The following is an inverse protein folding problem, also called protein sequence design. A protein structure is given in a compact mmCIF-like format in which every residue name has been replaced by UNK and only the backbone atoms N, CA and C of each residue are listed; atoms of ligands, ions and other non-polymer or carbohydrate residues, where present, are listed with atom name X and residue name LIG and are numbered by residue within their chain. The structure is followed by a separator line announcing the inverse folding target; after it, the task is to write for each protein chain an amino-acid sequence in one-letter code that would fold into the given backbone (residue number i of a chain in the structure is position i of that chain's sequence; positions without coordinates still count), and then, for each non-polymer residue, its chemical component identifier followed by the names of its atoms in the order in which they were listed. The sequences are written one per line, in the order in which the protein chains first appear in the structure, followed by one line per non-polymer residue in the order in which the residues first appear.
data_IF_045692797916
#
_entry.id   IF_045692797916
#
_cell.length_a   1.000
_cell.length_b   1.000
_cell.length_c   1.000
_cell.angle_alpha   90.00
_cell.angle_beta   90.00
_cell.angle_gamma   90.00
#
_symmetry.space_group_name_H-M   'P 1'
#
loop_
_entity.id
_entity.type
_entity.pdbx_description
1 polymer ?
#
# COMPACT_ATOMS: atom_id res chain seq x y z
N UNK A 1 -2.89 6.57 8.95
CA UNK A 1 -3.33 6.28 10.36
C UNK A 1 -4.75 6.88 10.76
N UNK A 2 -5.14 8.27 11.07
CA UNK A 2 -6.16 9.01 11.21
C UNK A 2 -6.83 9.07 9.82
N UNK A 3 -6.14 9.12 8.78
CA UNK A 3 -6.70 9.37 7.36
C UNK A 3 -7.98 8.44 6.92
N UNK A 4 -6.81 6.86 7.57
CA UNK A 4 -7.44 5.49 6.64
C UNK A 4 -8.87 5.52 7.82
N UNK A 5 -8.68 5.60 8.93
CA UNK A 5 -9.59 5.57 10.25
C UNK A 5 -10.89 6.19 9.65
N UNK A 6 -10.73 7.48 9.26
CA UNK A 6 -11.77 8.59 9.08
C UNK A 6 -12.81 8.30 7.56
N UNK A 7 -12.05 7.37 7.03
CA UNK A 7 -12.43 6.74 5.51
C UNK A 7 -12.96 5.62 5.92
N UNK A 8 -13.40 4.85 7.03
CA UNK A 8 -13.61 3.56 7.01
C UNK A 8 -12.73 2.24 7.54
N UNK A 9 -11.27 2.82 7.46
CA UNK A 9 -10.40 1.43 7.39
C UNK A 9 -10.53 0.96 8.45
N UNK A 10 -10.39 -0.20 9.05
CA UNK A 10 -9.46 -0.56 10.20
C UNK A 10 -7.91 -0.47 9.76
N UNK A 11 -7.33 0.12 10.52
CA UNK A 11 -5.66 0.57 10.44
C UNK A 11 -4.92 -0.32 11.85
N UNK A 12 -3.72 -0.31 11.39
CA UNK A 12 -2.69 -0.55 12.41
C UNK A 12 -1.20 -0.38 11.74
N UNK A 13 -0.54 0.52 12.78
CA UNK A 13 0.89 0.70 12.48
C UNK A 13 1.75 -0.44 12.85
N UNK A 14 2.54 -1.30 11.65
CA UNK A 14 3.37 -2.00 12.16
C UNK A 14 5.17 -1.71 12.87
N UNK A 15 4.57 -2.12 14.09
CA UNK A 15 5.69 -1.65 15.41
C UNK A 15 7.08 -1.87 14.19
N UNK A 16 8.18 -1.81 14.57
CA UNK A 16 9.50 -2.14 14.04
C UNK A 16 9.66 -2.39 12.53
N UNK A 17 9.71 -1.11 11.36
CA UNK A 17 9.97 -1.83 10.23
C UNK A 17 11.70 -1.94 10.17
N UNK A 18 12.32 -2.23 10.85
CA UNK A 18 13.75 -2.07 11.08
C UNK A 18 14.63 -2.88 9.59
N UNK A 19 15.73 -2.55 9.20
CA UNK A 19 16.21 -3.70 8.32
C UNK A 19 16.08 -5.26 8.22
N UNK A 20 15.31 -5.45 8.84
CA UNK A 20 15.32 -7.22 8.40
C UNK A 20 14.51 -7.54 7.56
N UNK A 21 14.89 -8.57 7.29
CA UNK A 21 14.51 -9.51 5.59
C UNK A 21 12.95 -9.78 5.88
N UNK A 22 12.17 -9.26 6.97
CA UNK A 22 10.92 -9.91 7.30
C UNK A 22 10.06 -9.19 6.58
N UNK A 23 9.01 -9.62 5.84
CA UNK A 23 7.99 -8.89 4.90
C UNK A 23 7.35 -8.25 5.77
N UNK A 24 7.80 -6.86 6.02
CA UNK A 24 6.43 -6.06 7.12
C UNK A 24 6.33 -4.83 6.56
N UNK A 25 4.86 -4.68 6.25
CA UNK A 25 4.40 -3.05 5.29
C UNK A 25 4.47 -1.77 6.78
N UNK A 26 4.79 -0.74 6.54
CA UNK A 26 4.99 0.23 7.32
C UNK A 26 3.10 0.09 8.04
N UNK A 27 2.22 -0.48 7.59
CA UNK A 27 0.34 -0.28 7.55
C UNK A 27 0.25 -0.99 6.74
N UNK A 28 -0.79 -1.79 7.89
CA UNK A 28 -1.74 -2.65 7.61
C UNK A 28 -3.32 -2.01 7.42
N UNK A 29 -4.01 -2.12 6.51
CA UNK A 29 -5.28 -1.09 6.89
C UNK A 29 -6.30 -2.42 5.89
N UNK A 30 -7.58 -2.47 6.56
CA UNK A 30 -8.78 -3.81 5.98
C UNK A 30 -10.22 -2.60 5.79
N UNK A 31 -10.65 -3.02 4.70
CA UNK A 31 -12.14 -2.33 4.62
C UNK A 31 -12.60 -3.37 3.94
N UNK A 32 -14.25 -3.72 4.29
CA UNK A 32 -14.52 -4.59 4.12
C UNK A 32 -13.90 -6.44 3.99
N UNK A 33 -13.66 -7.07 1.97
CA UNK A 33 -12.96 -7.62 2.17
C UNK A 33 -11.33 -7.42 2.21
N UNK A 34 -11.58 -6.18 1.65
CA UNK A 34 -10.03 -5.78 1.18
C UNK A 34 -9.22 -5.66 2.33
N UNK A 35 -7.80 -6.39 2.20
CA UNK A 35 -6.92 -5.84 3.01
C UNK A 35 -5.60 -5.11 2.03
N UNK A 36 -5.15 -4.31 2.40
CA UNK A 36 -4.31 -3.59 2.39
C UNK A 36 -3.00 -3.23 3.12
N UNK A 37 -1.51 -3.30 2.41
CA UNK A 37 -0.04 -3.41 2.62
C UNK A 37 0.50 -2.00 2.28
N UNK A 38 0.84 -1.39 3.07
CA UNK A 38 1.38 0.27 2.92
C UNK A 38 2.48 0.29 3.49
N UNK A 39 3.76 0.77 2.01
CA UNK A 39 4.55 1.38 2.59
C UNK A 39 4.79 2.87 2.22
N UNK A 40 5.08 3.86 3.56
CA UNK A 40 4.61 4.99 3.82
C UNK A 40 5.93 6.38 3.59
N UNK A 41 6.09 7.13 2.84
CA UNK A 41 6.99 8.09 2.85
C UNK A 41 6.00 9.46 3.24
N UNK A 42 7.12 10.25 3.87
CA UNK A 42 6.93 11.69 3.58
C UNK A 42 8.31 12.68 3.11
N UNK A 43 7.41 13.70 2.14
CA UNK A 43 8.70 13.98 1.14
C UNK A 43 8.31 15.34 1.17
N UNK A 44 8.97 16.15 0.14
CA UNK A 44 8.54 17.41 -0.53
C UNK A 44 7.83 17.69 -1.47
N UNK A 45 8.56 16.67 -2.64
CA UNK A 45 8.17 16.69 -3.60
C UNK A 45 8.50 15.55 -4.56
N UNK A 46 9.12 14.34 -4.44
CA UNK A 46 9.36 13.39 -4.83
C UNK A 46 9.20 12.05 -3.78
N UNK A 47 8.93 10.99 -3.88
CA UNK A 47 9.03 10.00 -3.01
C UNK A 47 9.77 8.51 -3.82
N UNK A 48 11.01 7.73 -2.90
CA UNK A 48 11.36 6.35 -4.07
C UNK A 48 11.19 5.57 -3.36
N UNK A 49 10.80 4.52 -3.90
CA UNK A 49 10.14 3.52 -3.11
C UNK A 49 11.63 2.06 -3.76
N UNK A 50 12.44 1.95 -2.91
CA UNK A 50 13.36 0.62 -3.84
C UNK A 50 12.27 -0.72 -3.80
N UNK A 51 12.94 -1.47 -4.98
CA UNK A 51 12.19 -2.87 -5.27
C UNK A 51 12.26 -3.48 -4.09
N UNK A 52 12.88 -3.95 -3.15
CA UNK A 52 12.92 -4.93 -1.37
C UNK A 52 12.05 -4.36 -1.28
N UNK A 53 11.38 -2.98 -0.79
CA UNK A 53 10.36 -2.59 -0.08
C UNK A 53 9.04 -3.09 -0.49
N UNK A 54 8.63 -2.76 -1.97
CA UNK A 54 7.60 -3.45 -2.86
C UNK A 54 7.21 -4.75 -2.89
N UNK A 55 8.18 -5.36 -2.83
CA UNK A 55 8.38 -6.54 -2.58
C UNK A 55 7.81 -7.53 -1.14
N UNK A 56 8.35 -7.05 -0.03
CA UNK A 56 7.76 -7.03 1.15
C UNK A 56 6.27 -6.84 1.09
N UNK A 57 5.48 -5.57 0.42
CA UNK A 57 4.31 -5.75 0.66
C UNK A 57 3.77 -7.27 0.32
N UNK A 58 4.39 -7.70 -1.24
CA UNK A 58 3.51 -8.34 -1.75
C UNK A 58 3.97 -10.06 -0.96
N UNK A 59 4.87 -10.48 -0.74
CA UNK A 59 5.39 -11.30 0.78
C UNK A 59 4.14 -11.50 1.35
N UNK A 60 4.17 -10.06 2.39
CA UNK A 60 3.55 -9.84 3.36
C UNK A 60 2.10 -10.69 3.22
N UNK A 61 1.09 -9.77 1.74
CA UNK A 61 0.21 -10.13 1.49
C UNK A 61 -0.09 -11.94 0.80
N UNK A 62 0.69 -12.25 0.27
CA UNK A 62 1.07 -13.73 -0.15
C UNK A 62 1.28 -14.77 1.09
N UNK A 63 2.29 -14.60 1.76
CA UNK A 63 2.48 -15.31 3.00
C UNK A 63 1.38 -15.38 4.09
N UNK A 64 0.77 -14.54 4.40
CA UNK A 64 0.04 -14.85 5.30
C UNK A 64 -1.34 -14.38 5.48
N UNK A 65 -1.63 -13.75 4.67
CA UNK A 65 -3.52 -13.12 4.32
C UNK A 65 -4.13 -14.81 3.57
N UNK A 66 -4.74 -15.21 4.13
CA UNK A 66 -5.75 -16.26 3.29
C UNK A 66 -6.93 -15.70 2.78
N UNK A 67 -6.74 -14.91 1.56
CA UNK A 67 -7.58 -14.60 0.90
C UNK A 67 -7.10 -14.31 -0.90
N UNK A 68 -8.23 -14.29 -1.63
CA UNK A 68 -7.88 -14.07 -3.14
C UNK A 68 -7.38 -12.82 -3.25
N UNK A 69 -6.08 -12.73 -4.34
CA UNK A 69 -5.20 -11.68 -4.78
C UNK A 69 -6.44 -10.05 -5.01
N UNK A 70 -7.60 -10.52 -5.80
CA UNK A 70 -8.50 -9.56 -6.09
C UNK A 70 -8.94 -8.67 -4.82
N UNK A 71 -8.19 -9.06 -3.53
CA UNK A 71 -8.94 -8.21 -2.36
C UNK A 71 -7.74 -7.93 -1.72
N UNK A 72 -6.32 -8.34 -2.28
CA UNK A 72 -5.01 -7.74 -1.50
C UNK A 72 -4.64 -6.83 -2.41
N UNK A 73 -4.37 -5.12 -1.78
CA UNK A 73 -3.52 -4.45 -2.25
C UNK A 73 -1.97 -4.11 -1.85
N UNK A 74 -1.15 -4.14 -2.36
CA UNK A 74 0.11 -3.83 -2.17
C UNK A 74 0.32 -2.36 -2.58
N UNK A 75 0.24 -1.48 -1.84
CA UNK A 75 0.44 0.28 -1.76
C UNK A 75 1.48 0.78 -1.68
N UNK A 76 2.14 1.70 -2.44
CA UNK A 76 3.17 2.70 -2.36
C UNK A 76 2.52 3.64 -1.92
N UNK A 77 2.85 4.50 -0.88
CA UNK A 77 1.81 5.83 -0.82
C UNK A 77 3.23 6.92 0.20
N UNK A 78 2.68 8.29 -0.60
CA UNK A 78 3.64 9.65 -0.41
C UNK A 78 2.67 10.63 0.42
N UNK A 79 3.56 11.07 1.37
CA UNK A 79 2.53 12.76 1.84
C UNK A 79 3.26 13.44 1.08
N UNK A 80 2.94 14.24 0.06
CA UNK A 80 4.03 15.24 -0.71
C UNK A 80 3.42 16.82 0.21
N UNK A 81 3.53 17.45 1.22
CA UNK A 81 3.46 18.94 1.61
C UNK A 81 2.11 18.30 2.27
N UNK A 82 1.22 18.80 0.97
CA UNK A 82 -0.27 19.26 1.60
C UNK A 82 -1.13 17.85 0.97
N UNK A 83 -0.62 17.02 0.07
CA UNK A 83 -1.19 16.01 -0.22
C UNK A 83 -1.04 14.39 0.15
N UNK A 84 -1.65 13.33 0.34
CA UNK A 84 -1.46 12.00 -0.36
C UNK A 84 -1.67 11.61 -1.35
N UNK A 85 -1.19 10.78 -1.53
CA UNK A 85 -0.87 10.30 -2.87
C UNK A 85 -0.66 8.58 -2.92
N UNK A 86 -1.40 8.06 -3.00
CA UNK A 86 -1.33 6.24 -3.13
C UNK A 86 -1.41 5.81 -4.97
N UNK A 87 -0.56 4.90 -4.57
CA UNK A 87 -0.20 4.04 -5.98
C UNK A 87 -0.73 2.73 -5.32
N UNK A 88 -0.91 1.94 -5.86
CA UNK A 88 -1.32 0.43 -6.15
C UNK A 88 -0.53 -0.35 -7.39
N UNK A 89 0.19 -1.41 -6.92
CA UNK A 89 1.31 -1.94 -7.43
C UNK A 89 0.27 -3.42 -8.04
N UNK A 90 0.53 -3.80 -9.58
CA UNK A 90 -0.25 -4.73 -9.65
C UNK A 90 0.61 -6.18 -9.38
N UNK A 91 -0.10 -7.36 -9.04
CA UNK A 91 0.62 -8.81 -8.67
C UNK A 91 1.02 -8.81 -9.67
N UNK A 92 0.49 -8.92 -11.18
CA UNK A 92 1.53 -9.23 -12.14
C UNK A 92 2.80 -8.79 -12.81
N UNK A 93 2.75 -7.59 -11.92
CA UNK A 93 4.08 -6.81 -11.71
C UNK A 93 5.34 -7.94 -11.05
N UNK A 94 4.50 -7.99 -9.60
CA UNK A 94 5.85 -8.62 -8.97
C UNK A 94 6.01 -10.53 -9.22
N UNK A 95 4.92 -10.94 -9.53
CA UNK A 95 5.01 -12.51 -10.42
C UNK A 95 5.89 -12.45 -11.38
N UNK A 96 5.75 -11.83 -12.71
CA UNK A 96 6.68 -12.14 -13.38
C UNK A 96 8.04 -11.44 -13.53
N UNK A 97 8.33 -10.54 -12.13
CA UNK A 97 9.70 -10.25 -11.91
C UNK A 97 9.73 -8.90 -12.14
N UNK A 98 8.65 -8.03 -13.03
CA UNK A 98 8.88 -6.48 -13.33
C UNK A 98 8.76 -5.92 -12.62
N UNK A 99 8.42 -5.75 -11.46
CA UNK A 99 8.97 -4.49 -9.93
C UNK A 99 10.34 -3.64 -10.84
N UNK A 100 9.86 -2.57 -11.04
CA UNK A 100 11.07 -1.52 -11.05
C UNK A 100 12.09 -2.00 -10.01
N UNK A 101 13.56 -1.11 -10.27
CA UNK A 101 14.70 -1.08 -9.77
C UNK A 101 14.04 -0.04 -8.33
N UNK A 102 13.62 0.98 -8.28
CA UNK A 102 12.64 2.07 -7.40
C UNK A 102 11.28 2.49 -8.15
N UNK A 103 10.42 2.47 -7.22
CA UNK A 103 8.77 3.31 -8.12
C UNK A 103 9.33 4.54 -7.39
N UNK A 104 8.80 5.39 -8.24
CA UNK A 104 8.56 6.88 -7.70
C UNK A 104 6.94 7.33 -7.60
N UNK A 105 6.91 8.03 -6.61
CA UNK A 105 5.45 9.04 -6.77
C UNK A 105 6.22 10.47 -6.89
N UNK A 106 5.98 11.49 -8.09
CA UNK A 106 6.12 13.09 -8.35
C UNK A 106 4.91 13.50 -7.49
N UNK A 107 4.53 14.51 -7.00
CA UNK A 107 3.84 15.56 -6.42
C UNK A 107 2.65 16.03 -7.47
N UNK A 108 3.01 16.24 -8.60
CA UNK A 108 2.20 16.06 -9.71
C UNK A 108 1.63 14.98 -10.33
N UNK A 109 1.75 13.72 -10.01
CA UNK A 109 0.83 12.34 -10.10
C UNK A 109 -0.72 12.69 -9.52
N UNK A 110 -1.59 11.74 -10.20
CA UNK A 110 -2.93 11.48 -9.51
C UNK A 110 -2.98 10.25 -8.66
N UNK A 111 -1.80 9.40 -8.55
CA UNK A 111 -1.75 8.01 -7.18
C UNK A 111 -3.45 6.99 -8.66
N UNK A 112 -3.30 5.67 -9.01
CA UNK A 112 -4.54 5.22 -9.28
C UNK A 112 -5.16 4.58 -8.41
N UNK A 113 -5.08 4.82 -6.90
CA UNK A 113 -5.67 4.53 -5.77
C UNK A 113 -6.78 5.53 -5.40
N UNK A 114 -7.89 5.34 -5.33
CA UNK A 114 -8.69 6.48 -4.92
C UNK A 114 -9.46 5.64 -3.74
N UNK A 115 -8.66 6.32 -2.29
CA UNK A 115 -9.17 5.64 -0.81
C UNK A 115 -10.81 5.71 -0.19
N UNK A 116 -11.12 6.85 -1.16
CA UNK A 116 -12.60 6.92 -0.73
C UNK A 116 -13.61 5.86 -1.37
N UNK A 117 -13.04 6.10 -2.85
CA UNK A 117 -14.42 5.08 -3.97
C UNK A 117 -13.50 3.86 -4.53
N UNK A 118 -11.92 3.69 -4.30
CA UNK A 118 -12.20 2.31 -5.12
C UNK A 118 -12.22 1.55 -4.02
N UNK A 119 -12.93 0.14 -4.25
CA UNK A 119 -13.50 -1.07 -3.59
C UNK A 119 -14.19 -0.79 -2.28
N UNK A 120 -15.70 0.06 -2.64
CA UNK A 120 -16.56 0.34 -1.48
C UNK A 120 -16.79 -1.04 -1.18
N UNK A 121 -17.01 -0.77 0.83
CA UNK A 121 -17.56 -2.28 1.19
C UNK A 121 -19.08 -2.57 0.49
N UNK A 122 -18.98 -3.66 0.49
CA UNK A 122 -20.45 -4.52 0.04
C UNK A 122 -21.22 -3.76 0.63
N UNK A 123 -22.59 -3.11 0.11
CA UNK A 123 -23.48 -2.66 0.76
C UNK A 123 -24.66 -3.83 1.25
N UNK A 124 -24.79 -4.07 2.59
CA UNK A 124 -25.69 -4.82 3.16
C UNK A 124 -25.26 -6.37 3.32
N UNK A 125 -23.87 -7.06 3.74
CA UNK A 125 -24.15 -8.43 4.46
C UNK A 125 -24.57 -8.07 6.12
#
# INVERSE_FOLDING_TARGET
MKLLQKKGYNAVRVPVSNPSLNPLPDVIARRGQHLYAFEVKNASYYAYFPKGQIDKLFRFLDQFIPSGKEYKHAVITAHLGKRWLFKEINWSDWENNKLPDKARILKRDRGNLNIDTSYPPAQGM
#
